data_IF_229793356179
#
_entry.id   IF_229793356179
#
_cell.length_a   1.000
_cell.length_b   1.000
_cell.length_c   1.000
_cell.angle_alpha   90.00
_cell.angle_beta   90.00
_cell.angle_gamma   90.00
#
_symmetry.space_group_name_H-M   'P 1'
#
loop_
_entity.id
_entity.type
_entity.pdbx_description
1 polymer ?
#
# COMPACT_ATOMS: atom_id res chain seq x y z
N UNK A 1 -22.68 -12.81 20.75
CA UNK A 1 -21.57 -12.38 20.95
C UNK A 1 -21.29 -10.99 19.76
N UNK A 2 -21.43 -9.63 20.17
CA UNK A 2 -21.17 -8.55 19.66
C UNK A 2 -19.99 -8.62 19.10
N UNK A 3 -19.82 -8.48 17.59
CA UNK A 3 -18.81 -8.14 16.38
C UNK A 3 -18.33 -6.98 16.94
N UNK A 4 -16.49 -7.37 17.04
CA UNK A 4 -15.92 -6.13 17.39
C UNK A 4 -15.61 -5.39 15.99
N UNK A 5 -16.05 -4.13 15.63
CA UNK A 5 -15.55 -3.74 14.65
C UNK A 5 -14.89 -3.05 14.74
N UNK A 6 -13.59 -2.18 14.25
CA UNK A 6 -12.35 -1.65 14.32
C UNK A 6 -12.99 -0.27 12.89
N UNK A 7 -13.10 0.75 13.55
CA UNK A 7 -12.86 2.17 12.80
C UNK A 7 -11.31 2.50 12.04
N UNK A 8 -11.25 2.26 10.73
CA UNK A 8 -9.96 2.27 9.62
C UNK A 8 -9.16 3.85 9.67
N UNK A 9 -8.06 3.63 10.43
CA UNK A 9 -7.24 4.93 9.97
C UNK A 9 -6.03 4.69 9.29
N UNK A 10 -6.26 5.02 8.19
CA UNK A 10 -5.34 4.61 7.52
C UNK A 10 -3.93 5.66 6.97
N UNK A 11 -3.74 6.66 7.57
CA UNK A 11 -2.48 7.29 7.75
C UNK A 11 -2.00 7.00 9.18
N UNK A 12 -2.14 6.23 10.29
CA UNK A 12 -1.78 5.95 11.27
C UNK A 12 -1.48 4.38 10.60
N UNK A 13 -2.54 3.67 9.90
CA UNK A 13 -1.93 2.11 9.66
C UNK A 13 -0.88 1.98 8.77
N UNK A 14 -0.39 2.93 7.73
CA UNK A 14 0.43 3.74 7.02
C UNK A 14 2.00 3.42 7.44
N UNK A 15 1.56 4.40 8.68
CA UNK A 15 3.15 4.56 9.66
C UNK A 15 3.31 3.52 9.92
N UNK A 16 2.76 3.11 10.88
CA UNK A 16 2.39 1.52 11.67
C UNK A 16 2.74 0.07 10.89
N UNK A 17 2.57 0.28 9.92
CA UNK A 17 3.11 -1.03 9.27
C UNK A 17 4.39 -0.22 8.39
N UNK A 18 5.03 0.69 7.83
CA UNK A 18 5.99 0.94 7.41
C UNK A 18 6.98 1.30 8.86
N UNK A 19 7.11 1.26 9.43
CA UNK A 19 7.95 1.14 10.99
C UNK A 19 7.90 -0.04 11.20
N UNK A 20 7.35 -0.95 11.02
CA UNK A 20 7.20 -2.17 11.67
C UNK A 20 7.97 -3.48 10.48
N UNK A 21 7.82 -2.69 8.87
CA UNK A 21 8.45 -3.17 8.29
C UNK A 21 10.12 -2.76 8.65
N UNK A 22 10.56 -1.57 8.84
CA UNK A 22 12.02 -1.14 9.10
C UNK A 22 12.53 -1.39 10.37
N UNK A 23 11.79 -1.98 10.97
CA UNK A 23 12.38 -2.73 12.52
C UNK A 23 12.92 -4.13 11.80
N UNK A 24 12.07 -4.81 11.12
CA UNK A 24 12.13 -5.79 11.05
C UNK A 24 13.22 -6.21 9.57
N UNK A 25 13.40 -5.34 8.83
CA UNK A 25 14.78 -5.47 7.87
C UNK A 25 15.55 -5.04 8.65
N UNK A 26 16.01 -4.34 9.86
CA UNK A 26 16.91 -4.08 11.03
C UNK A 26 17.24 -5.39 12.24
N UNK A 27 16.63 -6.26 11.92
CA UNK A 27 16.36 -7.34 12.79
C UNK A 27 17.21 -8.62 12.43
N UNK A 28 18.80 -8.96 13.20
CA UNK A 28 19.23 -9.87 13.11
C UNK A 28 18.66 -11.36 12.09
N UNK A 29 17.53 -11.37 12.98
CA UNK A 29 16.59 -12.97 12.61
C UNK A 29 16.20 -12.45 10.92
N UNK A 30 16.48 -11.65 10.28
CA UNK A 30 16.22 -11.49 8.33
C UNK A 30 14.89 -12.24 7.98
N UNK A 31 13.74 -11.47 8.74
CA UNK A 31 12.08 -11.52 8.72
C UNK A 31 11.90 -10.85 7.82
N UNK A 32 12.54 -10.82 6.30
CA UNK A 32 12.56 -9.83 4.89
C UNK A 32 11.52 -9.61 4.66
N UNK A 33 10.89 -10.89 4.37
CA UNK A 33 9.81 -11.70 3.96
C UNK A 33 8.58 -10.81 4.45
N UNK A 34 8.54 -11.02 5.97
CA UNK A 34 7.40 -9.89 6.48
C UNK A 34 7.71 -8.67 6.23
N UNK A 35 8.90 -7.96 6.55
CA UNK A 35 8.88 -6.33 5.72
C UNK A 35 8.73 -6.30 4.62
N UNK A 36 8.75 -7.24 3.84
CA UNK A 36 8.36 -6.69 2.48
C UNK A 36 6.44 -6.92 2.13
N UNK A 37 6.35 -7.97 2.75
CA UNK A 37 4.79 -8.00 2.86
C UNK A 37 3.92 -6.39 3.61
N UNK A 38 4.85 -5.88 4.42
CA UNK A 38 4.36 -4.93 5.56
C UNK A 38 4.75 -3.92 4.44
N UNK A 39 5.52 -3.56 3.57
CA UNK A 39 5.65 -2.34 3.18
C UNK A 39 4.54 -2.20 2.04
N UNK A 40 4.02 -2.86 1.38
CA UNK A 40 3.10 -2.91 0.24
C UNK A 40 1.76 -3.12 0.99
N UNK A 41 1.67 -3.25 2.05
CA UNK A 41 0.51 -3.10 3.50
C UNK A 41 0.68 -1.13 3.61
N UNK A 42 1.65 -1.00 3.75
CA UNK A 42 2.00 0.70 4.48
C UNK A 42 1.62 1.52 3.20
N UNK A 43 1.79 1.13 1.66
CA UNK A 43 2.00 1.80 0.53
C UNK A 43 0.98 1.43 0.40
N UNK A 44 -0.39 0.62 0.40
CA UNK A 44 -1.83 0.57 0.54
C UNK A 44 -2.37 1.37 1.17
N UNK A 45 -2.41 1.55 2.23
CA UNK A 45 -3.26 2.40 3.23
C UNK A 45 -2.74 3.69 2.92
N UNK A 46 -1.40 4.00 2.35
CA UNK A 46 -1.10 5.41 2.44
C UNK A 46 -2.24 6.10 0.80
N UNK A 47 -1.85 5.35 -0.13
CA UNK A 47 -2.46 5.30 -1.32
C UNK A 47 -4.31 5.87 -0.74
N UNK A 48 -4.70 4.57 -0.45
CA UNK A 48 -6.18 4.70 0.14
C UNK A 48 -6.31 5.75 1.41
N UNK A 49 -5.57 6.30 1.69
CA UNK A 49 -5.68 7.79 3.16
C UNK A 49 -5.27 9.22 1.96
N UNK A 50 -4.83 9.09 1.09
CA UNK A 50 -5.23 10.06 -0.17
C UNK A 50 -6.15 10.11 -1.24
N UNK A 51 -6.76 9.46 -1.22
CA UNK A 51 -8.29 8.73 -2.15
C UNK A 51 -9.51 9.42 -1.37
N UNK A 52 -9.50 9.34 0.32
CA UNK A 52 -10.33 9.72 0.77
C UNK A 52 -10.95 10.97 0.91
N UNK A 53 -9.95 11.94 0.66
CA UNK A 53 -10.32 13.27 0.80
C UNK A 53 -11.15 13.69 -0.55
N UNK A 54 -10.71 12.90 -1.96
CA UNK A 54 -11.33 13.28 -3.33
C UNK A 54 -12.84 12.88 -3.39
N UNK A 55 -13.02 13.60 -4.48
CA UNK A 55 -14.49 13.72 -4.72
C UNK A 55 -14.83 12.51 -5.77
N UNK A 56 -14.94 11.25 -5.13
CA UNK A 56 -15.63 10.26 -5.89
C UNK A 56 -16.34 9.45 -5.82
N UNK A 57 -17.38 8.91 -6.99
CA UNK A 57 -18.29 8.59 -6.32
C UNK A 57 -18.44 7.27 -5.19
N UNK A 58 -19.38 7.22 -4.32
CA UNK A 58 -19.18 6.68 -3.38
C UNK A 58 -18.93 4.69 -3.04
N UNK A 59 -19.55 4.26 -4.69
CA UNK A 59 -19.68 2.72 -4.77
C UNK A 59 -17.94 2.80 -5.13
N UNK A 60 -17.15 3.85 -6.04
CA UNK A 60 -15.80 3.72 -6.70
C UNK A 60 -15.13 3.78 -5.41
N UNK A 61 -15.67 4.48 -3.91
CA UNK A 61 -14.56 4.67 -3.03
C UNK A 61 -14.94 3.77 -1.89
N UNK A 62 -15.65 2.63 -2.08
CA UNK A 62 -16.09 1.83 -1.55
C UNK A 62 -15.10 0.42 -1.70
N UNK A 63 -15.30 -0.27 -3.09
CA UNK A 63 -14.51 -0.76 -3.91
C UNK A 63 -13.21 -0.19 -3.72
N UNK A 64 -12.34 0.64 -3.37
CA UNK A 64 -10.98 1.36 -3.78
C UNK A 64 -10.58 0.50 -2.23
N UNK A 65 -11.59 1.08 -1.32
CA UNK A 65 -11.36 0.85 0.04
C UNK A 65 -10.78 -0.26 0.29
N UNK A 66 -11.55 -2.19 -0.24
CA UNK A 66 -11.05 -3.15 0.00
C UNK A 66 -10.42 -3.64 -0.83
N UNK A 67 -9.89 -3.26 -1.46
CA UNK A 67 -8.93 -3.94 -3.23
C UNK A 67 -7.76 -3.37 -2.49
N UNK A 68 -6.82 -4.34 -3.46
CA UNK A 68 -5.40 -4.12 -2.72
C UNK A 68 -4.76 -4.63 -4.25
N UNK A 69 -4.04 -4.30 -4.45
CA UNK A 69 -2.46 -4.06 -5.89
C UNK A 69 -2.96 -5.93 -5.86
N UNK A 70 -2.45 -5.87 -7.78
CA UNK A 70 -2.35 -4.54 -8.53
C UNK A 70 -3.86 -4.33 -8.98
N UNK A 71 -5.18 -4.92 -8.32
CA UNK A 71 -6.26 -4.31 -9.24
C UNK A 71 -6.74 -3.07 -7.87
N UNK A 72 -6.19 -2.60 -7.19
CA UNK A 72 -6.83 -1.39 -6.31
C UNK A 72 -5.88 -0.07 -7.33
N UNK A 73 -4.63 -0.37 -8.41
CA UNK A 73 -3.78 0.62 -9.07
C UNK A 73 -4.73 0.90 -10.61
N UNK A 74 -5.81 -0.21 -11.07
CA UNK A 74 -6.28 -0.02 -12.00
C UNK A 74 -7.77 0.85 -11.81
N UNK A 75 -8.16 0.36 -10.57
CA UNK A 75 -9.98 1.04 -10.21
C UNK A 75 -9.16 2.84 -9.85
N UNK A 76 -8.16 3.15 -8.98
CA UNK A 76 -7.69 4.40 -9.66
C UNK A 76 -7.01 4.81 -10.42
N UNK A 77 -6.36 4.44 -11.66
CA UNK A 77 -6.47 5.02 -13.21
C UNK A 77 -7.96 5.14 -13.44
N UNK A 78 -8.74 3.97 -13.36
CA UNK A 78 -10.28 4.24 -13.82
C UNK A 78 -10.68 5.96 -12.91
N UNK A 79 -10.52 5.68 -12.29
CA UNK A 79 -11.22 6.55 -11.13
C UNK A 79 -10.57 8.10 -11.35
N UNK A 80 -9.04 7.73 -11.91
CA UNK A 80 -8.59 9.49 -11.96
C UNK A 80 -8.62 9.95 -13.02
N UNK A 81 -8.64 9.18 -14.41
CA UNK A 81 -9.07 9.43 -15.86
C UNK A 81 -9.75 10.99 -15.78
N UNK A 82 -9.12 11.90 -16.19
CA UNK A 82 -9.04 13.24 -16.23
C UNK A 82 -8.93 14.28 -14.46
N UNK A 83 -8.37 13.41 -14.29
CA UNK A 83 -8.66 14.63 -12.69
C UNK A 83 -7.08 14.63 -12.04
N UNK A 84 -6.51 15.72 -12.08
CA UNK A 84 -5.30 16.28 -11.43
C UNK A 84 -5.09 15.86 -10.00
N UNK A 85 -5.26 14.54 -9.33
CA UNK A 85 -4.45 14.26 -8.37
C UNK A 85 -3.04 14.04 -8.00
N UNK A 86 -2.38 15.06 -8.08
CA UNK A 86 -1.05 15.00 -8.62
C UNK A 86 -0.18 14.43 -7.71
N UNK A 87 -0.60 13.96 -6.11
CA UNK A 87 0.20 13.37 -5.28
C UNK A 87 0.06 11.94 -5.46
N UNK A 88 -0.97 11.90 -5.88
CA UNK A 88 -1.40 10.34 -6.45
C UNK A 88 -0.86 9.90 -8.02
N UNK A 89 -0.84 10.53 -8.46
CA UNK A 89 -0.51 10.32 -10.36
C UNK A 89 0.73 9.26 -10.03
N UNK A 90 1.62 9.86 -9.78
CA UNK A 90 3.40 9.20 -9.82
C UNK A 90 3.22 7.67 -9.19
N UNK A 91 2.12 7.64 -8.05
CA UNK A 91 2.17 6.09 -7.82
C UNK A 91 1.14 5.28 -8.59
N UNK A 92 -0.25 5.68 -9.09
CA UNK A 92 -0.76 5.59 -10.33
C UNK A 92 -0.27 4.87 -11.44
N UNK A 93 0.00 6.03 -12.25
CA UNK A 93 0.17 5.99 -13.32
C UNK A 93 1.97 5.52 -13.77
N UNK A 94 2.38 4.64 -12.40
CA UNK A 94 4.03 3.99 -12.97
C UNK A 94 3.71 2.71 -12.35
N UNK A 95 4.02 1.63 -13.84
CA UNK A 95 3.74 0.46 -13.97
C UNK A 95 4.82 -0.25 -13.06
N UNK A 96 5.92 0.44 -12.46
CA UNK A 96 6.82 -0.25 -11.89
C UNK A 96 6.62 -0.23 -10.37
N UNK A 97 5.17 0.83 -9.75
CA UNK A 97 5.15 1.01 -8.68
C UNK A 97 4.42 -0.33 -8.01
N UNK A 98 4.47 -0.51 -7.26
CA UNK A 98 4.29 -1.94 -5.92
C UNK A 98 4.47 -3.02 -7.38
N UNK A 99 5.28 -3.61 -8.16
CA UNK A 99 4.87 -4.29 -8.63
C UNK A 99 5.77 -5.53 -7.95
N UNK A 100 5.00 -6.98 -8.33
CA UNK A 100 5.42 -8.17 -8.20
C UNK A 100 5.34 -8.37 -6.58
N UNK A 101 4.18 -6.69 -6.36
CA UNK A 101 4.17 -6.92 -4.67
C UNK A 101 2.69 -7.85 -4.89
N UNK A 102 1.97 -8.49 -3.85
CA UNK A 102 0.63 -8.96 -4.00
C UNK A 102 0.45 -9.34 -2.67
N UNK A 103 -1.19 -9.35 -2.34
CA UNK A 103 -1.29 -9.52 -0.69
C UNK A 103 -1.46 -10.89 -0.10
N UNK A 104 -1.61 -11.66 -1.20
CA UNK A 104 -1.11 -13.03 -1.17
C UNK A 104 -0.17 -13.64 -0.46
N UNK A 105 0.89 -12.90 -1.13
CA UNK A 105 2.42 -13.61 -0.67
C UNK A 105 2.76 -13.53 1.29
N UNK A 106 1.24 -13.23 1.64
CA UNK A 106 1.26 -13.30 3.28
C UNK A 106 0.94 -15.47 3.57
N UNK A 107 0.34 -16.17 2.67
CA UNK A 107 0.46 -17.79 2.50
C UNK A 107 1.68 -18.23 1.50
N UNK A 108 1.85 -17.02 0.85
CA UNK A 108 3.54 -17.76 -0.34
C UNK A 108 4.58 -18.35 0.48
N UNK A 109 4.90 -19.47 0.26
CA UNK A 109 6.65 -19.72 0.95
C UNK A 109 7.52 -18.31 0.52
N UNK A 110 8.28 -18.23 2.15
CA UNK A 110 9.49 -17.29 1.72
C UNK A 110 10.33 -17.14 0.78
N UNK A 111 10.57 -18.59 0.89
CA UNK A 111 11.40 -18.95 -0.73
C UNK A 111 11.45 -18.03 -2.23
N UNK A 112 9.86 -17.42 -2.21
CA UNK A 112 9.84 -17.13 -3.65
C UNK A 112 9.47 -15.77 -3.30
N UNK A 113 9.90 -15.01 -2.50
CA UNK A 113 9.84 -13.07 -2.21
C UNK A 113 11.60 -13.12 -2.54
N UNK A 114 11.65 -12.12 -3.93
CA UNK A 114 13.50 -11.78 -3.79
C UNK A 114 13.76 -10.75 -2.67
N UNK A 115 14.80 -10.48 -2.41
CA UNK A 115 15.44 -9.40 -1.43
C UNK A 115 15.30 -7.87 -2.66
N UNK A 116 15.64 -8.46 -3.91
CA UNK A 116 15.64 -7.40 -4.84
C UNK A 116 14.11 -6.64 -5.00
N UNK A 117 13.13 -7.37 -4.78
CA UNK A 117 11.59 -6.92 -5.01
C UNK A 117 11.39 -6.11 -3.54
N UNK A 118 12.00 -6.82 -2.16
CA UNK A 118 11.63 -5.93 -0.82
C UNK A 118 12.66 -4.86 -1.10
N UNK A 119 13.77 -4.60 -1.46
CA UNK A 119 14.53 -2.98 -1.47
C UNK A 119 13.46 -2.09 -2.14
N UNK A 120 12.84 -2.53 -3.59
CA UNK A 120 11.88 -1.66 -3.91
C UNK A 120 10.91 -1.49 -3.60
N UNK A 121 10.43 -2.19 -2.77
CA UNK A 121 9.01 -1.69 -2.28
C UNK A 121 9.49 -1.19 -1.21
N UNK A 122 10.03 -1.00 0.07
CA UNK A 122 10.70 -0.49 0.85
C UNK A 122 10.94 1.15 0.20
N UNK A 123 11.66 1.38 -0.93
CA UNK A 123 11.61 2.79 -1.26
C UNK A 123 9.96 2.97 -1.51
N UNK A 124 9.63 2.52 -2.29
CA UNK A 124 7.99 2.98 -2.74
C UNK A 124 7.31 3.15 -1.91
N UNK A 125 7.62 2.64 -0.29
CA UNK A 125 6.34 2.71 0.55
C UNK A 125 6.67 3.73 1.51
N UNK A 126 8.24 4.04 1.14
CA UNK A 126 8.05 5.75 1.94
C UNK A 126 7.96 6.51 0.80
N UNK A 127 8.02 6.61 -0.12
CA UNK A 127 8.02 7.59 -1.08
C UNK A 127 6.83 7.86 -1.03
N UNK A 128 5.60 6.96 -0.57
CA UNK A 128 3.81 6.88 -1.05
C UNK A 128 3.64 7.50 0.62
N UNK A 129 4.03 6.99 1.50
CA UNK A 129 3.86 7.49 2.71
C UNK A 129 4.83 8.87 3.26
N UNK A 130 5.54 9.45 2.59
CA UNK A 130 5.51 10.62 2.49
C UNK A 130 4.78 11.97 1.59
N UNK A 131 3.98 11.04 0.61
CA UNK A 131 3.47 11.81 -0.33
C UNK A 131 2.26 12.12 0.56
N UNK A 132 1.28 11.45 1.61
CA UNK A 132 0.39 12.15 2.13
C UNK A 132 -0.17 13.25 2.71
N UNK A 133 1.17 14.19 2.75
CA UNK A 133 1.28 15.10 3.75
C UNK A 133 1.20 16.49 2.66
N UNK A 134 1.89 15.88 1.20
CA UNK A 134 1.70 17.21 0.25
C UNK A 134 0.47 17.47 -0.65
#
# INVERSE_FOLDING_TARGET
>A
MGVVSFIPNLTKAAYRHLEAAELLMADPAQRKDVAGYLYGIAAECAIKAMVVPLKLLPDVKHEIQYEHFPKLRTLLRDALGGRRAKPLTVFVFDDAFMNNWHVSMRYADAAQIRDTWIGVWQKQAKDAVGAMGT
#
